data_IF_876608316092
#
_entry.id   IF_876608316092
#
_cell.length_a   1.000
_cell.length_b   1.000
_cell.length_c   1.000
_cell.angle_alpha   90.00
_cell.angle_beta   90.00
_cell.angle_gamma   90.00
#
_symmetry.space_group_name_H-M   'P 1'
#
loop_
_entity.id
_entity.type
_entity.pdbx_description
1 polymer ?
#
# COMPACT_ATOMS: atom_id res chain seq x y z
N UNK A 1 10.23 -15.74 -25.16
CA UNK A 1 9.58 -15.59 -23.52
C UNK A 1 11.03 -14.84 -22.49
N UNK A 2 12.05 -15.58 -22.62
CA UNK A 2 13.10 -15.36 -21.59
C UNK A 2 13.63 -13.99 -22.66
N UNK A 3 13.69 -13.52 -23.81
CA UNK A 3 14.19 -12.52 -24.40
C UNK A 3 13.28 -11.04 -23.87
N UNK A 4 12.19 -11.50 -23.36
CA UNK A 4 11.04 -10.23 -23.27
C UNK A 4 11.08 -9.83 -21.87
N UNK A 5 12.24 -10.39 -20.81
CA UNK A 5 12.10 -10.06 -19.68
C UNK A 5 10.13 -10.30 -18.48
N UNK A 6 9.65 -10.76 -19.03
CA UNK A 6 8.05 -11.07 -18.18
C UNK A 6 8.47 -11.86 -17.34
N UNK A 7 7.41 -11.37 -16.28
CA UNK A 7 7.29 -12.26 -15.43
C UNK A 7 5.62 -13.49 -15.60
N UNK A 8 6.17 -14.62 -14.89
CA UNK A 8 5.05 -15.97 -15.35
C UNK A 8 3.68 -15.58 -15.56
N UNK A 9 3.14 -14.44 -14.93
CA UNK A 9 1.83 -13.87 -15.22
C UNK A 9 1.50 -13.24 -16.24
N UNK A 10 2.41 -12.34 -17.18
CA UNK A 10 2.97 -11.85 -18.26
C UNK A 10 2.76 -12.94 -19.32
N UNK A 11 3.63 -14.25 -18.96
CA UNK A 11 3.61 -15.09 -20.34
C UNK A 11 2.27 -15.30 -20.65
N UNK A 12 1.86 -15.93 -19.16
CA UNK A 12 0.56 -16.71 -19.41
C UNK A 12 -0.67 -15.65 -20.22
N UNK A 13 0.05 -14.64 -19.95
CA UNK A 13 -1.41 -13.21 -20.12
C UNK A 13 -1.05 -13.05 -21.68
N UNK A 14 0.10 -13.12 -22.03
CA UNK A 14 0.71 -13.16 -23.29
C UNK A 14 0.22 -14.23 -24.53
N UNK A 15 0.57 -15.69 -24.00
CA UNK A 15 -0.03 -16.71 -24.29
C UNK A 15 -1.59 -16.68 -24.66
N UNK A 16 -2.28 -16.37 -24.13
CA UNK A 16 -3.84 -15.98 -23.82
C UNK A 16 -3.84 -14.89 -24.94
N UNK A 17 -3.46 -13.80 -25.14
CA UNK A 17 -3.74 -13.08 -26.58
C UNK A 17 -3.29 -14.10 -27.72
N UNK A 18 -2.37 -15.23 -28.08
CA UNK A 18 -2.04 -15.46 -28.85
C UNK A 18 -2.97 -16.68 -29.14
N UNK A 19 -3.57 -17.18 -28.22
CA UNK A 19 -4.46 -18.13 -28.56
C UNK A 19 -5.93 -17.65 -28.80
N UNK A 20 -6.34 -16.23 -28.37
CA UNK A 20 -7.59 -15.75 -28.67
C UNK A 20 -7.09 -15.45 -30.44
N UNK A 21 -6.13 -14.77 -30.91
CA UNK A 21 -5.77 -14.75 -32.20
C UNK A 21 -5.82 -15.84 -33.37
N UNK A 22 -5.32 -17.02 -32.75
CA UNK A 22 -5.37 -18.57 -33.41
C UNK A 22 -6.30 -18.94 -33.16
N UNK A 23 -7.69 -18.85 -32.44
CA UNK A 23 -8.25 -19.30 -32.53
C UNK A 23 -9.11 -19.54 -33.83
N UNK A 24 -9.37 -20.85 -34.31
CA UNK A 24 -10.29 -21.06 -35.75
C UNK A 24 -11.27 -21.16 -35.65
N UNK A 25 -12.22 -21.33 -34.70
CA UNK A 25 -13.63 -21.45 -34.25
C UNK A 25 -14.47 -20.05 -33.24
N UNK A 26 -15.64 -19.77 -33.65
CA UNK A 26 -16.13 -18.69 -32.67
C UNK A 26 -15.86 -19.21 -31.28
N UNK A 27 -16.51 -20.70 -30.95
CA UNK A 27 -16.47 -20.99 -29.24
C UNK A 27 -15.48 -20.75 -28.73
N UNK A 28 -14.31 -21.49 -29.55
CA UNK A 28 -13.08 -21.44 -28.72
C UNK A 28 -12.58 -19.85 -28.89
N UNK A 29 -12.60 -19.08 -29.65
CA UNK A 29 -12.37 -17.47 -29.25
C UNK A 29 -12.71 -17.07 -28.30
N UNK A 30 -13.83 -17.22 -28.42
CA UNK A 30 -15.38 -16.74 -27.00
C UNK A 30 -14.61 -17.20 -25.34
N UNK A 31 -14.35 -18.59 -25.55
CA UNK A 31 -13.45 -19.20 -24.36
C UNK A 31 -12.05 -18.17 -23.67
N UNK A 32 -11.30 -18.46 -24.73
CA UNK A 32 -9.75 -17.77 -24.67
C UNK A 32 -10.00 -16.28 -24.23
N UNK A 33 -10.99 -15.35 -25.22
CA UNK A 33 -12.04 -13.99 -24.56
C UNK A 33 -11.92 -13.89 -22.70
N UNK A 34 -12.71 -14.92 -22.44
CA UNK A 34 -13.29 -15.00 -21.04
C UNK A 34 -12.36 -15.30 -19.99
N UNK A 35 -11.60 -16.08 -20.65
CA UNK A 35 -9.66 -16.17 -20.02
C UNK A 35 -9.47 -15.12 -19.90
N UNK A 36 -9.45 -14.38 -21.02
CA UNK A 36 -8.02 -13.20 -20.72
C UNK A 36 -9.43 -12.21 -20.58
N UNK A 37 -10.37 -11.91 -19.98
CA UNK A 37 -10.55 -11.04 -19.24
C UNK A 37 -10.89 -11.27 -17.81
N UNK A 38 -11.08 -12.65 -17.28
CA UNK A 38 -10.24 -12.68 -16.20
C UNK A 38 -9.27 -12.55 -15.56
N UNK A 39 -8.02 -12.74 -16.60
CA UNK A 39 -6.82 -12.90 -16.04
C UNK A 39 -6.25 -10.98 -16.33
N UNK A 40 -7.13 -10.18 -17.14
CA UNK A 40 -6.94 -9.03 -17.11
C UNK A 40 -7.69 -8.57 -15.80
N UNK A 41 -8.83 -8.79 -15.27
CA UNK A 41 -9.23 -8.34 -14.41
C UNK A 41 -8.77 -8.87 -12.66
N UNK A 42 -8.08 -10.17 -12.73
CA UNK A 42 -7.14 -10.53 -11.58
C UNK A 42 -5.78 -9.69 -11.67
N UNK A 43 -5.08 -9.13 -12.37
CA UNK A 43 -4.11 -8.40 -12.33
C UNK A 43 -4.56 -7.10 -12.07
N UNK A 44 -5.64 -6.74 -12.51
CA UNK A 44 -5.81 -5.17 -11.97
C UNK A 44 -6.67 -5.39 -9.89
N UNK A 45 -6.68 -6.10 -9.87
CA UNK A 45 -6.92 -6.54 -7.99
C UNK A 45 -5.19 -6.32 -7.53
N UNK A 46 -5.17 -4.91 -7.15
CA UNK A 46 -4.17 -4.55 -6.26
C UNK A 46 -3.33 -5.57 -4.94
N UNK A 47 -4.72 -6.01 -4.34
CA UNK A 47 -3.65 -7.47 -3.68
C UNK A 47 -3.40 -8.48 -4.29
N UNK A 48 -3.53 -8.99 -5.59
CA UNK A 48 -2.55 -10.52 -5.54
C UNK A 48 -1.54 -9.93 -6.60
N UNK A 49 -1.03 -8.08 -6.64
CA UNK A 49 -0.15 -7.87 -7.39
C UNK A 49 1.00 -7.30 -5.94
N UNK A 50 0.35 -7.31 -4.70
CA UNK A 50 0.83 -6.69 -3.18
C UNK A 50 1.24 -8.23 -2.31
N UNK A 51 1.66 -9.02 -2.92
CA UNK A 51 2.11 -10.15 -2.21
C UNK A 51 2.30 -10.32 -0.63
N UNK A 52 1.16 -10.65 0.02
CA UNK A 52 1.06 -10.38 1.36
C UNK A 52 2.13 -11.45 2.04
N UNK A 53 2.38 -11.24 3.23
CA UNK A 53 3.64 -12.34 3.46
C UNK A 53 3.16 -12.47 5.53
N UNK A 54 2.17 -11.82 5.94
CA UNK A 54 1.66 -12.13 7.19
C UNK A 54 0.06 -12.10 7.24
N UNK A 55 -0.74 -12.46 7.65
CA UNK A 55 -1.65 -11.92 8.48
C UNK A 55 -1.81 -11.32 9.71
N UNK A 56 -2.08 -10.50 9.99
CA UNK A 56 -2.54 -10.23 12.02
C UNK A 56 -3.77 -10.97 12.13
N UNK A 57 -4.07 -11.11 13.32
CA UNK A 57 -5.27 -11.71 13.90
C UNK A 57 -6.37 -10.31 13.50
N UNK A 58 -7.79 -10.88 13.34
CA UNK A 58 -8.66 -10.20 12.56
C UNK A 58 -9.08 -9.01 13.95
N UNK A 59 -9.08 -9.03 15.11
CA UNK A 59 -8.81 -8.50 16.69
C UNK A 59 -8.04 -6.99 16.55
N UNK A 60 -7.28 -7.41 16.04
CA UNK A 60 -5.80 -6.30 15.75
C UNK A 60 -5.67 -5.63 14.70
N UNK A 61 -6.56 -6.09 13.88
CA UNK A 61 -6.72 -4.88 12.74
C UNK A 61 -7.58 -4.05 13.34
N UNK A 62 -8.61 -3.70 13.70
CA UNK A 62 -9.64 -2.68 14.25
C UNK A 62 -8.84 -1.69 14.72
N UNK A 63 -7.83 -2.48 15.96
CA UNK A 63 -6.59 -1.22 16.65
C UNK A 63 -6.02 -0.82 15.92
N UNK A 64 -5.28 -1.68 15.50
CA UNK A 64 -3.79 -0.91 14.67
C UNK A 64 -4.28 -0.13 13.26
N UNK A 65 -5.62 -0.13 12.59
CA UNK A 65 -6.30 0.95 11.89
C UNK A 65 -7.32 1.91 12.23
N UNK A 66 -7.22 1.84 13.72
CA UNK A 66 -8.05 2.67 14.23
C UNK A 66 -7.76 4.44 14.28
N UNK A 67 -6.51 4.67 14.60
CA UNK A 67 -5.67 5.44 14.75
C UNK A 67 -4.26 5.99 13.13
N UNK A 68 -3.95 6.90 12.71
CA UNK A 68 -2.82 7.03 11.72
C UNK A 68 -1.78 7.01 12.66
N UNK A 69 -1.55 6.98 14.01
CA UNK A 69 -0.72 6.85 14.76
C UNK A 69 0.00 5.58 14.42
N UNK A 70 -0.29 4.67 14.82
CA UNK A 70 -0.17 3.09 15.13
C UNK A 70 0.55 2.92 13.61
N UNK A 71 0.39 3.37 12.61
CA UNK A 71 1.22 2.88 11.36
C UNK A 71 2.55 3.73 11.41
N UNK A 72 2.05 4.95 12.03
CA UNK A 72 3.42 6.43 11.72
C UNK A 72 4.62 5.70 12.71
N UNK A 73 3.76 5.42 13.55
CA UNK A 73 5.03 4.62 14.99
C UNK A 73 5.95 4.09 14.90
N UNK A 74 4.97 2.57 13.89
CA UNK A 74 5.85 1.84 13.57
C UNK A 74 7.13 1.93 12.27
N UNK A 75 6.70 3.05 11.30
CA UNK A 75 7.22 3.82 10.47
C UNK A 75 8.29 4.67 11.17
N UNK A 76 7.93 5.59 12.29
CA UNK A 76 9.46 6.27 12.44
C UNK A 76 10.30 5.50 12.86
N UNK A 77 10.14 4.60 14.06
CA UNK A 77 10.89 3.21 14.58
C UNK A 77 12.23 2.79 13.64
N UNK A 78 11.81 2.62 11.97
CA UNK A 78 12.92 2.55 11.43
C UNK A 78 14.28 3.78 11.72
N UNK A 79 13.36 5.05 11.33
CA UNK A 79 14.25 5.95 11.32
C UNK A 79 15.15 6.32 12.87
N UNK A 80 16.92 6.27 12.36
CA UNK A 80 17.47 6.17 13.29
C UNK A 80 17.03 7.41 14.62
N UNK A 81 16.84 8.45 14.46
CA UNK A 81 16.16 9.58 14.75
C UNK A 81 15.04 9.10 15.97
N UNK A 82 14.05 8.37 15.56
CA UNK A 82 13.17 7.77 16.65
C UNK A 82 13.09 6.97 17.29
N UNK A 83 13.79 6.01 18.03
CA UNK A 83 14.17 4.81 18.53
C UNK A 83 13.75 4.57 19.87
N UNK A 84 13.14 6.10 20.71
CA UNK A 84 12.59 5.66 21.88
C UNK A 84 11.59 6.55 22.07
N UNK A 85 10.95 5.61 23.02
CA UNK A 85 9.19 6.47 23.36
C UNK A 85 8.95 8.09 23.39
N UNK A 86 10.65 9.02 24.26
CA UNK A 86 11.04 10.20 24.29
C UNK A 86 11.03 11.04 22.86
N UNK A 87 11.85 10.35 22.13
CA UNK A 87 11.83 11.12 20.48
C UNK A 87 10.64 10.78 19.97
N UNK A 88 9.90 9.71 20.22
CA UNK A 88 8.90 9.41 19.28
C UNK A 88 7.58 10.57 20.03
N UNK A 89 7.33 10.49 20.89
CA UNK A 89 6.22 11.51 22.14
C UNK A 89 6.77 12.73 20.97
N UNK A 90 8.09 13.18 20.99
CA UNK A 90 8.70 14.81 20.94
C UNK A 90 8.08 15.04 19.32
N UNK A 91 8.26 14.06 18.81
CA UNK A 91 7.85 13.93 17.44
C UNK A 91 6.38 14.19 16.71
N UNK A 92 5.96 13.39 17.41
CA UNK A 92 4.37 13.29 17.16
C UNK A 92 3.05 14.09 18.16
N UNK A 93 3.86 15.29 18.94
CA UNK A 93 3.61 15.88 19.83
C UNK A 93 2.76 15.07 20.74
N UNK A 94 2.57 13.57 20.82
CA UNK A 94 1.58 13.07 21.60
C UNK A 94 2.74 12.46 22.99
N UNK A 95 1.72 13.40 23.90
CA UNK A 95 2.15 12.73 25.45
C UNK A 95 2.59 11.45 25.62
N UNK A 96 3.27 11.18 26.36
CA UNK A 96 3.96 9.78 26.81
C UNK A 96 2.63 8.96 27.66
N UNK A 97 1.50 9.58 28.42
CA UNK A 97 0.94 8.42 28.36
C UNK A 97 -0.11 8.25 27.61
N UNK A 98 -0.07 8.77 26.47
CA UNK A 98 -0.90 8.32 25.26
C UNK A 98 -0.23 7.43 24.37
N UNK A 99 1.04 7.86 24.02
CA UNK A 99 1.65 6.88 23.27
C UNK A 99 2.26 5.46 23.96
N UNK A 100 2.49 5.64 25.20
CA UNK A 100 2.86 4.02 26.08
C UNK A 100 1.99 2.89 25.98
N UNK A 101 0.56 2.96 25.57
CA UNK A 101 -0.16 1.96 25.66
C UNK A 101 -0.55 1.95 23.88
N UNK A 102 -0.03 2.39 23.05
CA UNK A 102 -0.34 2.11 21.64
C UNK A 102 1.16 1.45 21.44
N UNK A 103 2.40 1.92 21.86
CA UNK A 103 3.73 0.91 21.77
C UNK A 103 3.66 -0.55 22.50
N UNK A 104 2.97 -0.91 23.18
CA UNK A 104 2.89 -1.70 24.25
C UNK A 104 1.69 -2.36 23.45
N UNK A 105 0.65 -2.18 22.49
CA UNK A 105 0.19 -3.19 21.91
C UNK A 105 0.53 -3.34 20.45
N UNK A 106 1.85 -2.70 20.13
CA UNK A 106 2.28 -2.87 18.98
C UNK A 106 3.77 -3.93 19.05
N UNK A 107 4.08 -4.08 20.27
CA UNK A 107 5.21 -5.22 20.77
C UNK A 107 4.42 -6.25 21.05
N UNK A 108 3.21 -6.36 21.73
CA UNK A 108 2.34 -7.32 21.82
C UNK A 108 2.02 -7.86 20.64
N UNK A 109 1.29 -7.07 19.63
CA UNK A 109 1.01 -8.34 18.24
C UNK A 109 2.54 -8.57 17.60
N UNK A 110 3.75 -8.44 18.15
CA UNK A 110 5.04 -8.59 17.52
C UNK A 110 5.10 -7.75 16.31
N UNK A 111 5.01 -7.03 16.35
CA UNK A 111 5.31 -5.53 14.99
C UNK A 111 6.79 -4.87 15.39
N UNK A 112 6.36 -4.71 16.45
CA UNK A 112 7.67 -3.71 17.68
C UNK A 112 8.77 -4.57 18.28
N UNK A 113 9.55 -4.19 19.16
CA UNK A 113 10.42 -4.47 19.82
C UNK A 113 11.27 -3.81 20.52
N UNK A 114 11.21 -4.11 21.83
CA UNK A 114 12.40 -2.87 22.37
C UNK A 114 13.62 -3.95 22.94
N UNK A 115 15.26 -3.58 22.36
CA UNK A 115 16.55 -3.54 22.89
C UNK A 115 17.18 -2.78 23.47
N UNK A 116 17.52 -2.97 24.73
CA UNK A 116 18.60 -1.78 25.22
C UNK A 116 18.01 -0.33 25.37
N UNK A 117 16.84 -0.19 25.44
CA UNK A 117 15.89 0.74 25.12
C UNK A 117 15.90 1.19 24.08
N UNK A 118 15.89 0.88 22.82
CA UNK A 118 15.70 1.21 21.89
C UNK A 118 14.46 0.24 21.02
N UNK A 119 13.43 1.09 20.64
CA UNK A 119 12.09 -0.04 20.10
C UNK A 119 12.44 0.14 18.10
N UNK A 120 12.52 -0.85 17.96
CA UNK A 120 12.94 -1.01 16.16
C UNK A 120 11.48 -2.30 16.15
N UNK A 121 11.34 -2.32 14.12
CA UNK A 121 10.41 -3.09 13.76
C UNK A 121 10.90 -4.49 14.05
N UNK A 122 10.33 -5.60 14.26
CA UNK A 122 10.69 -6.76 14.22
C UNK A 122 9.82 -7.37 12.73
N UNK A 123 8.36 -6.68 12.57
CA UNK A 123 7.86 -7.67 11.40
C UNK A 123 7.18 -6.23 10.87
N UNK A 124 7.23 -5.81 9.59
CA UNK A 124 6.39 -5.13 8.55
C UNK A 124 5.56 -5.40 7.84
N UNK A 125 5.20 -6.88 7.48
CA UNK A 125 4.61 -7.50 7.06
C UNK A 125 3.22 -6.76 7.22
N UNK A 126 2.59 -6.42 7.59
CA UNK A 126 1.01 -5.75 7.54
C UNK A 126 0.59 -6.05 6.46
N UNK A 127 -0.42 -6.92 6.13
CA UNK A 127 -1.34 -6.78 5.04
C UNK A 127 -3.06 -6.92 5.60
N UNK A 128 -3.69 -5.76 4.83
CA UNK A 128 -4.72 -6.08 5.06
C UNK A 128 -5.79 -6.21 3.97
N UNK A 129 -6.59 -7.09 3.54
CA UNK A 129 -7.59 -7.41 2.44
C UNK A 129 -8.49 -6.20 2.37
N UNK A 130 -8.67 -5.86 0.83
CA UNK A 130 -8.92 -4.30 0.21
C UNK A 130 -10.52 -4.46 0.78
N UNK A 131 -11.35 -5.37 1.17
CA UNK A 131 -12.80 -5.20 1.56
C UNK A 131 -12.82 -4.87 2.93
N UNK A 132 -12.11 -4.59 3.91
CA UNK A 132 -12.11 -4.91 5.27
C UNK A 132 -12.67 -3.23 5.77
N UNK A 133 -13.38 -2.82 6.71
CA UNK A 133 -14.03 -1.80 7.57
C UNK A 133 -12.46 -1.34 7.99
N UNK A 134 -11.81 -1.61 8.09
CA UNK A 134 -10.16 -1.43 8.73
C UNK A 134 -9.35 -0.41 7.88
N UNK A 135 -9.39 -0.92 6.29
CA UNK A 135 -8.75 -0.57 5.40
C UNK A 135 -9.71 0.64 5.01
N UNK A 136 -10.83 0.87 5.04
CA UNK A 136 -11.71 2.22 5.02
C UNK A 136 -11.13 3.32 5.98
N UNK A 137 -10.93 2.55 6.91
CA UNK A 137 -10.86 3.48 8.01
C UNK A 137 -9.44 4.23 8.19
N UNK A 138 -8.20 3.36 7.82
CA UNK A 138 -7.10 3.67 6.99
C UNK A 138 -6.97 4.20 6.29
N UNK A 139 -7.43 4.59 5.58
CA UNK A 139 -7.58 5.46 4.05
C UNK A 139 -8.29 6.82 4.51
N UNK A 140 -9.41 6.88 5.75
CA UNK A 140 -9.82 8.08 5.82
C UNK A 140 -9.12 8.79 6.86
N UNK A 141 -8.19 7.87 7.77
CA UNK A 141 -7.22 8.20 8.76
C UNK A 141 -5.95 8.96 8.08
N UNK A 142 -5.33 8.69 6.85
CA UNK A 142 -4.57 9.41 6.15
C UNK A 142 -5.27 10.39 5.45
N UNK A 143 -5.74 10.45 4.71
CA UNK A 143 -6.57 11.79 4.20
C UNK A 143 -7.05 12.91 4.81
N UNK A 144 -7.60 12.47 6.03
CA UNK A 144 -7.68 13.61 6.67
C UNK A 144 -6.04 13.91 7.72
N UNK A 145 -5.36 13.19 7.60
CA UNK A 145 -3.90 13.81 8.47
C UNK A 145 -3.44 14.62 7.28
N UNK A 146 -3.47 13.98 6.11
CA UNK A 146 -2.78 15.16 5.14
C UNK A 146 -3.76 16.16 4.74
N UNK A 147 -5.12 16.49 4.98
CA UNK A 147 -5.86 17.58 4.62
C UNK A 147 -5.67 18.65 5.78
N UNK A 148 -5.13 18.10 7.66
CA UNK A 148 -4.90 18.89 8.35
C UNK A 148 -3.36 19.43 8.11
N UNK A 149 -2.42 18.53 7.27
CA UNK A 149 -1.32 19.08 6.77
C UNK A 149 -1.21 20.12 5.97
N UNK A 150 -2.09 20.14 4.75
CA UNK A 150 -2.17 20.97 3.35
C UNK A 150 -1.91 22.87 3.87
N UNK A 151 -2.62 23.15 5.38
CA UNK A 151 -2.54 23.73 5.57
C UNK A 151 -1.34 24.64 5.80
N UNK A 152 -0.43 23.70 6.75
CA UNK A 152 1.26 24.48 6.71
C UNK A 152 2.20 23.54 5.99
N UNK A 153 1.54 22.96 4.82
CA UNK A 153 3.24 22.13 4.13
C UNK A 153 3.82 23.16 3.10
N UNK A 154 5.10 22.71 3.02
CA UNK A 154 5.99 23.28 2.46
C UNK A 154 5.96 22.97 0.85
N UNK A 155 5.27 23.57 0.10
CA UNK A 155 4.72 22.95 -1.46
C UNK A 155 6.28 23.04 -1.94
N UNK A 156 7.43 23.45 -1.75
CA UNK A 156 8.81 23.23 -2.29
C UNK A 156 9.26 21.43 -2.46
N UNK A 157 8.50 20.61 -1.57
CA UNK A 157 8.58 19.34 -0.53
C UNK A 157 7.54 18.43 -0.58
N UNK A 158 6.30 19.09 -0.71
CA UNK A 158 5.24 18.02 -0.80
C UNK A 158 4.36 18.62 -2.33
N UNK A 159 3.92 17.56 -2.44
CA UNK A 159 3.38 17.28 -3.90
C UNK A 159 1.89 17.54 -3.29
N UNK A 160 0.96 18.38 -3.99
CA UNK A 160 -0.65 17.96 -3.80
C UNK A 160 -1.19 18.15 -5.48
N UNK A 161 -2.17 17.26 -5.92
CA UNK A 161 -2.94 17.51 -7.22
C UNK A 161 -3.96 16.86 -7.15
N UNK A 162 -5.47 17.83 -7.49
CA UNK A 162 -6.53 17.20 -7.46
C UNK A 162 -7.10 18.00 -8.86
N UNK A 163 -7.48 17.18 -9.70
CA UNK A 163 -8.00 17.49 -10.95
C UNK A 163 -9.24 17.28 -11.15
N UNK A 164 -10.49 17.51 -10.66
CA UNK A 164 -12.18 16.61 -11.06
C UNK A 164 -11.94 16.78 -12.62
N UNK A 165 -12.27 15.63 -13.53
CA UNK A 165 -12.30 15.75 -14.72
C UNK A 165 -13.80 14.87 -15.53
N UNK A 166 -13.90 14.70 -16.77
CA UNK A 166 -15.28 14.23 -17.13
C UNK A 166 -14.34 13.17 -18.25
N UNK A 167 -14.09 11.86 -17.99
CA UNK A 167 -13.48 11.19 -18.88
C UNK A 167 -14.65 10.11 -19.48
N UNK A 168 -14.41 9.02 -20.56
CA UNK A 168 -15.05 7.93 -21.24
C UNK A 168 -14.53 6.89 -19.89
N UNK A 169 -15.31 6.12 -20.18
CA UNK A 169 -15.55 4.27 -19.50
C UNK A 169 -14.43 3.67 -19.83
N UNK A 170 -14.15 3.79 -20.86
CA UNK A 170 -12.46 3.31 -21.68
C UNK A 170 -11.20 4.03 -21.02
N UNK A 171 -11.18 4.95 -20.96
CA UNK A 171 -9.88 5.72 -20.12
C UNK A 171 -9.71 6.51 -19.16
N UNK A 172 -11.08 5.72 -18.45
CA UNK A 172 -11.47 5.58 -16.81
C UNK A 172 -10.45 4.57 -16.32
N UNK A 173 -10.61 3.37 -16.99
CA UNK A 173 -10.07 1.93 -16.59
C UNK A 173 -8.36 1.85 -16.96
N UNK A 174 -7.86 2.19 -18.60
CA UNK A 174 -6.69 2.93 -18.73
C UNK A 174 -6.26 4.18 -17.74
N UNK A 175 -7.10 4.78 -17.43
CA UNK A 175 -6.30 5.47 -16.32
C UNK A 175 -6.07 4.60 -15.00
N UNK A 176 -6.68 4.21 -14.68
CA UNK A 176 -6.75 2.95 -13.61
C UNK A 176 -5.57 1.95 -13.47
N UNK A 177 -5.31 1.04 -14.74
CA UNK A 177 -4.49 0.56 -15.08
C UNK A 177 -2.76 1.42 -15.11
N UNK A 178 -2.80 2.33 -15.74
CA UNK A 178 -1.61 3.48 -15.19
C UNK A 178 -1.22 3.84 -13.56
N UNK A 179 -2.40 4.09 -12.92
CA UNK A 179 -2.11 4.42 -11.70
C UNK A 179 -1.56 2.92 -10.85
N UNK A 180 -2.28 1.61 -11.03
CA UNK A 180 -1.75 0.56 -10.51
C UNK A 180 -0.48 0.63 -10.75
N UNK A 181 0.12 0.54 -12.10
CA UNK A 181 1.65 0.64 -12.69
C UNK A 181 2.45 1.43 -12.05
N UNK A 182 1.66 2.68 -11.68
CA UNK A 182 2.67 4.02 -10.85
C UNK A 182 2.55 3.20 -9.40
N UNK A 183 2.07 2.80 -8.82
CA UNK A 183 2.00 2.24 -7.06
C UNK A 183 2.94 0.64 -7.59
N UNK A 184 3.40 0.14 -8.19
CA UNK A 184 4.37 -0.92 -8.76
C UNK A 184 5.68 -0.37 -8.56
N UNK A 185 5.68 0.81 -9.36
CA UNK A 185 6.90 1.27 -9.57
C UNK A 185 7.56 2.05 -8.40
N UNK A 186 6.46 2.66 -7.60
CA UNK A 186 7.11 3.07 -6.33
C UNK A 186 7.15 2.56 -5.73
N UNK A 187 6.60 1.29 -5.48
CA UNK A 187 7.00 0.58 -4.27
C UNK A 187 7.99 -0.29 -4.64
N UNK A 188 9.09 -0.18 -5.86
CA UNK A 188 10.48 -0.73 -6.49
C UNK A 188 11.40 0.07 -6.08
N UNK A 189 10.87 1.40 -5.91
CA UNK A 189 11.82 2.40 -5.76
C UNK A 189 11.77 2.64 -3.60
N UNK A 190 10.42 2.89 -3.29
CA UNK A 190 10.89 3.13 -1.54
C UNK A 190 11.07 1.67 -1.12
N UNK A 191 10.63 0.73 -1.55
CA UNK A 191 10.81 -0.54 -0.50
C UNK A 191 12.72 -0.74 0.13
N UNK A 192 13.58 -0.77 -1.42
CA UNK A 192 14.80 -0.75 -0.64
C UNK A 192 15.64 0.67 -0.96
N UNK A 193 14.66 1.54 -0.64
CA UNK A 193 14.86 3.08 0.16
C UNK A 193 15.63 2.82 1.09
N UNK A 194 17.23 3.49 1.36
CA UNK A 194 17.14 3.97 2.94
C UNK A 194 16.21 4.70 3.67
N UNK A 195 16.28 4.50 4.79
CA UNK A 195 15.31 5.16 5.49
C UNK A 195 15.70 6.69 6.15
N UNK A 196 15.33 7.33 5.88
CA UNK A 196 15.75 8.85 5.99
C UNK A 196 14.70 9.50 7.03
N UNK A 197 13.53 9.73 5.91
CA UNK A 197 12.34 10.60 6.16
C UNK A 197 11.11 9.94 5.64
N UNK A 198 10.03 10.14 6.00
CA UNK A 198 8.45 9.42 6.15
C UNK A 198 8.03 10.65 5.27
N UNK A 199 7.36 9.66 4.21
CA UNK A 199 6.43 10.11 3.30
C UNK A 199 5.19 9.15 3.17
N UNK A 200 4.25 10.02 2.61
CA UNK A 200 2.73 9.37 2.86
C UNK A 200 1.97 9.80 1.24
N UNK A 201 1.89 8.75 0.57
CA UNK A 201 1.32 8.97 -0.81
C UNK A 201 -0.05 8.31 -0.69
N UNK A 202 -0.89 9.42 -1.24
CA UNK A 202 -2.78 8.80 -1.68
C UNK A 202 -3.00 9.14 -2.68
N UNK A 203 -3.38 7.93 -3.09
CA UNK A 203 -4.36 7.96 -4.69
C UNK A 203 -5.51 7.89 -4.17
N UNK A 204 -6.54 8.79 -5.19
CA UNK A 204 -7.97 8.71 -5.25
C UNK A 204 -8.33 8.29 -6.73
N UNK A 205 -9.25 7.57 -6.65
CA UNK A 205 -9.29 7.23 -7.93
C UNK A 205 -10.94 6.23 -8.53
#
# INVERSE_FOLDING_TARGET
>A
TQYLGLTDKEKDYFLLLVQVERAGDKSLKDYFQNKLTAAKQESTNLKDRLKASSELKKEHYYQFFSHWQYTVIVLLTALDKYQTAAQISEHLQLPLLQLRPMLDFLMEIGILHETKGKIKIKNLNIFVGQDSESVRRHHQNFRHKSQQFLDNADLSKNLFFTNPAVVSKEDAELIREKLIQFIEQYRKIAVPSPSEELYCLNIDW
#
